data_IF_219371141378
#
_entry.id   IF_219371141378
#
_cell.length_a   1.000
_cell.length_b   1.000
_cell.length_c   1.000
_cell.angle_alpha   90.00
_cell.angle_beta   90.00
_cell.angle_gamma   90.00
#
_symmetry.space_group_name_H-M   'P 1'
#
loop_
_entity.id
_entity.type
_entity.pdbx_description
1 polymer ?
#
# COMPACT_ATOMS: atom_id res chain seq x y z
N UNK A 1 -30.08 -12.40 -28.60
CA UNK A 1 -29.46 -12.05 -27.72
C UNK A 1 -28.74 -13.03 -26.37
N UNK A 2 -27.92 -13.09 -25.76
CA UNK A 2 -27.42 -13.52 -24.41
C UNK A 2 -26.94 -12.76 -23.29
N UNK A 3 -27.60 -13.41 -22.10
CA UNK A 3 -27.40 -12.73 -21.08
C UNK A 3 -26.89 -14.12 -19.41
N UNK A 4 -25.46 -13.74 -18.88
CA UNK A 4 -25.12 -14.44 -18.10
C UNK A 4 -25.20 -13.81 -16.80
N UNK A 5 -25.52 -14.33 -15.54
CA UNK A 5 -25.32 -13.74 -14.27
C UNK A 5 -24.69 -15.05 -13.47
N UNK A 6 -23.77 -14.55 -12.62
CA UNK A 6 -22.75 -15.57 -11.92
C UNK A 6 -22.96 -14.58 -10.43
N UNK A 7 -22.93 -15.27 -9.28
CA UNK A 7 -22.66 -15.31 -7.95
C UNK A 7 -21.39 -16.37 -7.53
N UNK A 8 -21.09 -15.21 -7.20
CA UNK A 8 -19.10 -15.46 -6.51
C UNK A 8 -18.91 -14.96 -5.13
N UNK A 9 -18.40 -15.69 -4.20
CA UNK A 9 -18.06 -15.27 -2.70
C UNK A 9 -18.67 -13.60 -2.59
N UNK A 10 -20.11 -13.77 -2.60
CA UNK A 10 -20.73 -12.22 -2.14
C UNK A 10 -20.78 -11.46 -3.09
N UNK A 11 -20.30 -11.40 -4.39
CA UNK A 11 -20.21 -10.60 -5.61
C UNK A 11 -21.00 -10.91 -6.73
N UNK A 12 -21.42 -10.69 -7.41
CA UNK A 12 -22.46 -10.83 -8.61
C UNK A 12 -21.69 -10.32 -9.80
N UNK A 13 -21.14 -11.27 -10.42
CA UNK A 13 -20.88 -11.08 -12.21
C UNK A 13 -21.67 -10.91 -12.91
N UNK A 14 -22.03 -10.32 -14.20
CA UNK A 14 -23.34 -9.93 -15.33
C UNK A 14 -22.29 -9.37 -16.68
N UNK A 15 -22.78 -10.27 -17.21
CA UNK A 15 -22.34 -10.08 -18.76
C UNK A 15 -23.60 -10.03 -19.76
N UNK A 16 -24.05 -9.60 -20.44
CA UNK A 16 -25.18 -9.29 -21.17
C UNK A 16 -24.95 -8.61 -22.70
N UNK A 17 -24.93 -9.46 -23.92
CA UNK A 17 -24.55 -8.80 -25.09
C UNK A 17 -26.13 -9.05 -25.79
N UNK A 18 -25.96 -8.25 -27.19
CA UNK A 18 -26.99 -8.19 -28.09
C UNK A 18 -26.05 -8.33 -29.25
N UNK A 19 -26.31 -9.32 -30.19
CA UNK A 19 -25.56 -9.63 -31.64
C UNK A 19 -26.64 -10.28 -32.13
N UNK A 20 -26.56 -10.27 -33.44
CA UNK A 20 -27.65 -10.76 -34.50
C UNK A 20 -27.17 -12.10 -34.76
N UNK A 21 -25.97 -12.82 -34.09
CA UNK A 21 -25.98 -14.71 -34.32
C UNK A 21 -25.68 -14.82 -32.81
N UNK A 22 -26.63 -15.99 -32.42
CA UNK A 22 -26.66 -16.63 -31.25
C UNK A 22 -25.53 -17.09 -30.66
N UNK A 23 -24.53 -17.82 -31.28
CA UNK A 23 -22.98 -18.50 -30.61
C UNK A 23 -22.30 -17.41 -31.14
N UNK A 24 -22.30 -15.94 -31.79
CA UNK A 24 -21.41 -14.63 -31.78
C UNK A 24 -22.22 -14.29 -29.88
N UNK A 25 -23.16 -14.04 -30.07
CA UNK A 25 -23.95 -13.56 -28.57
C UNK A 25 -22.94 -14.16 -27.43
N UNK A 26 -22.99 -15.62 -27.63
CA UNK A 26 -22.76 -16.18 -26.80
C UNK A 26 -20.82 -16.09 -26.49
N UNK A 27 -20.44 -16.15 -27.38
CA UNK A 27 -19.09 -15.85 -27.20
C UNK A 27 -18.25 -14.34 -27.04
N UNK A 28 -18.96 -13.61 -27.45
CA UNK A 28 -19.07 -11.84 -26.81
C UNK A 28 -19.43 -11.85 -25.13
N UNK A 29 -20.28 -13.06 -24.75
CA UNK A 29 -20.63 -12.39 -23.15
C UNK A 29 -19.95 -13.49 -22.99
N UNK A 30 -18.89 -14.22 -23.23
CA UNK A 30 -17.74 -15.25 -22.47
C UNK A 30 -16.63 -14.14 -22.66
N UNK A 31 -16.61 -13.87 -23.53
CA UNK A 31 -14.86 -12.69 -23.60
C UNK A 31 -15.46 -11.49 -22.52
N UNK A 32 -17.00 -11.21 -22.14
CA UNK A 32 -16.78 -10.14 -21.57
C UNK A 32 -16.70 -10.56 -20.01
N UNK A 33 -17.20 -11.77 -19.57
CA UNK A 33 -17.68 -12.26 -18.25
C UNK A 33 -15.77 -12.82 -18.23
N UNK A 34 -15.01 -13.04 -18.89
CA UNK A 34 -13.72 -13.51 -18.50
C UNK A 34 -13.21 -12.00 -18.41
N UNK A 35 -13.24 -10.57 -18.86
CA UNK A 35 -12.89 -9.60 -18.47
C UNK A 35 -13.09 -8.86 -17.30
N UNK A 36 -14.46 -9.23 -17.03
CA UNK A 36 -14.95 -9.56 -15.50
C UNK A 36 -14.55 -9.81 -14.19
N UNK A 37 -14.38 -11.22 -14.71
CA UNK A 37 -13.42 -12.05 -13.73
C UNK A 37 -11.87 -12.11 -13.53
N UNK A 38 -11.31 -10.97 -14.61
CA UNK A 38 -9.81 -10.64 -14.47
C UNK A 38 -10.15 -9.29 -13.59
N UNK A 39 -11.34 -8.25 -13.71
CA UNK A 39 -10.98 -7.06 -12.60
C UNK A 39 -11.43 -7.68 -11.12
N UNK A 40 -12.20 -8.99 -11.16
CA UNK A 40 -12.88 -9.23 -9.80
C UNK A 40 -11.41 -9.78 -9.39
N UNK A 41 -10.76 -10.69 -9.94
CA UNK A 41 -9.78 -11.38 -8.94
C UNK A 41 -8.58 -10.38 -8.96
N UNK A 42 -8.63 -9.85 -9.65
CA UNK A 42 -7.43 -8.38 -9.49
C UNK A 42 -7.80 -7.62 -8.16
N UNK A 43 -8.63 -7.38 -7.48
CA UNK A 43 -9.47 -6.75 -6.57
C UNK A 43 -9.36 -7.46 -5.54
N UNK A 44 -10.05 -8.79 -5.58
CA UNK A 44 -9.84 -9.91 -4.48
C UNK A 44 -8.37 -10.00 -3.89
N UNK A 45 -7.40 -10.58 -5.17
CA UNK A 45 -5.96 -10.84 -4.71
C UNK A 45 -5.21 -9.64 -4.21
N UNK A 46 -5.80 -8.39 -4.68
CA UNK A 46 -5.06 -7.04 -3.79
C UNK A 46 -5.75 -6.62 -2.39
N UNK A 47 -6.76 -7.04 -2.55
CA UNK A 47 -7.43 -6.35 -1.08
C UNK A 47 -6.81 -7.66 -0.23
N UNK A 48 -6.84 -9.27 -0.25
CA UNK A 48 -6.14 -9.81 0.77
C UNK A 48 -4.75 -9.56 0.76
N UNK A 49 -3.87 -9.37 -0.33
CA UNK A 49 -2.68 -8.98 0.04
C UNK A 49 -2.08 -7.72 1.12
N UNK A 50 -3.45 -6.68 0.50
CA UNK A 50 -3.42 -5.66 1.53
C UNK A 50 -3.40 -5.82 3.03
N UNK A 51 -4.97 -7.12 3.06
CA UNK A 51 -4.60 -7.05 4.80
C UNK A 51 -3.90 -7.98 5.37
N UNK A 52 -2.91 -9.22 4.61
CA UNK A 52 -1.75 -9.73 4.85
C UNK A 52 -0.78 -8.71 5.10
N UNK A 53 -0.47 -7.50 4.59
CA UNK A 53 0.50 -6.69 4.82
C UNK A 53 0.08 -5.76 5.69
N UNK A 54 -1.59 -5.42 6.03
CA UNK A 54 -1.92 -4.64 7.12
C UNK A 54 -1.50 -5.28 8.70
N UNK A 55 -1.71 -6.78 8.21
CA UNK A 55 -1.73 -7.66 9.65
C UNK A 55 -0.17 -7.98 9.81
N UNK A 56 0.32 -8.27 9.07
CA UNK A 56 2.31 -7.97 9.08
C UNK A 56 3.08 -6.90 9.72
N UNK A 57 2.11 -5.70 9.29
CA UNK A 57 2.35 -4.13 9.84
C UNK A 57 1.83 -4.00 11.00
N UNK A 58 0.76 -5.16 11.54
CA UNK A 58 0.37 -4.69 12.95
C UNK A 58 1.21 -5.53 13.94
N UNK A 59 1.42 -6.80 13.41
CA UNK A 59 2.60 -7.73 14.13
C UNK A 59 3.90 -6.99 14.28
N UNK A 60 4.60 -6.73 13.38
CA UNK A 60 5.76 -5.66 13.41
C UNK A 60 5.63 -4.41 14.19
N UNK A 61 4.25 -3.77 14.68
CA UNK A 61 4.07 -2.53 15.32
C UNK A 61 4.79 -2.89 16.33
N UNK A 62 3.72 -4.21 16.98
CA UNK A 62 4.43 -4.28 18.48
C UNK A 62 5.81 -5.03 18.92
N UNK A 63 6.58 -4.53 17.49
CA UNK A 63 8.19 -5.33 17.48
C UNK A 63 8.63 -3.94 17.11
N UNK A 64 8.66 -3.04 16.41
CA UNK A 64 9.18 -2.18 16.31
C UNK A 64 9.14 -0.96 17.77
N UNK A 65 10.52 -1.37 18.40
CA UNK A 65 10.88 -0.43 19.16
C UNK A 65 10.82 1.07 18.61
N UNK A 66 10.86 2.40 18.93
CA UNK A 66 11.00 3.43 17.72
C UNK A 66 11.98 3.88 18.00
N UNK A 67 12.72 2.98 17.01
CA UNK A 67 14.20 3.47 16.78
C UNK A 67 15.19 3.51 15.45
N UNK A 68 13.87 3.22 14.30
CA UNK A 68 14.83 3.32 12.85
C UNK A 68 13.89 3.29 11.47
N UNK A 69 13.96 5.05 11.32
CA UNK A 69 13.04 4.74 10.72
C UNK A 69 13.73 6.71 10.31
N UNK A 70 15.11 6.64 10.04
CA UNK A 70 15.27 7.79 9.64
C UNK A 70 15.12 8.22 8.14
N UNK A 71 14.91 9.15 7.30
CA UNK A 71 15.26 9.19 5.89
C UNK A 71 16.89 9.43 5.59
N UNK A 72 17.38 8.44 4.69
CA UNK A 72 18.40 8.24 4.30
C UNK A 72 19.46 9.81 3.42
N UNK A 73 20.13 10.45 3.97
CA UNK A 73 20.97 11.57 3.51
C UNK A 73 22.00 11.24 3.84
N UNK A 74 23.34 10.62 3.17
CA UNK A 74 24.23 10.64 2.97
C UNK A 74 24.92 12.21 1.68
N UNK A 75 25.59 13.36 2.06
CA UNK A 75 27.02 13.30 2.18
C UNK A 75 27.68 13.96 2.99
N UNK A 76 28.50 13.53 3.55
CA UNK A 76 30.16 14.52 4.19
C UNK A 76 30.00 14.93 5.08
N UNK A 77 30.26 14.83 6.56
CA UNK A 77 30.54 15.97 7.45
C UNK A 77 29.64 15.32 9.08
N UNK A 78 30.09 14.84 9.76
CA UNK A 78 29.80 14.18 10.97
C UNK A 78 28.34 15.14 11.87
N UNK A 79 27.24 14.58 11.66
CA UNK A 79 26.20 15.21 12.33
C UNK A 79 25.49 14.05 12.93
N UNK A 80 26.04 13.81 14.41
CA UNK A 80 25.01 13.46 15.20
C UNK A 80 23.82 13.96 15.24
N UNK A 81 22.83 13.50 15.25
CA UNK A 81 21.46 14.19 14.99
C UNK A 81 20.76 13.22 16.53
N UNK A 82 21.16 13.43 17.79
CA UNK A 82 20.49 12.55 18.96
C UNK A 82 18.93 13.05 18.95
N UNK A 83 17.98 12.22 18.68
CA UNK A 83 16.38 12.99 19.43
C UNK A 83 16.34 12.49 20.30
N UNK A 84 16.53 13.48 21.25
CA UNK A 84 16.34 13.29 22.75
C UNK A 84 15.06 13.02 23.12
N UNK A 85 14.32 11.44 23.55
CA UNK A 85 13.23 11.48 24.31
C UNK A 85 12.97 12.63 25.83
N UNK A 86 12.08 13.52 25.72
CA UNK A 86 12.07 14.07 27.39
C UNK A 86 11.18 12.97 27.93
N UNK A 87 11.30 13.67 29.35
CA UNK A 87 10.41 12.63 30.34
C UNK A 87 8.69 12.92 29.99
N UNK A 88 8.48 13.85 29.41
CA UNK A 88 6.92 14.29 28.81
C UNK A 88 6.57 13.75 27.33
N UNK A 89 7.10 12.97 26.71
CA UNK A 89 7.29 12.17 25.48
C UNK A 89 7.58 13.19 24.36
N UNK A 90 7.91 14.57 24.57
CA UNK A 90 8.09 15.24 23.87
C UNK A 90 9.72 14.42 22.66
N UNK A 91 9.49 15.16 21.73
CA UNK A 91 10.66 14.49 20.44
C UNK A 91 10.96 16.27 20.13
N UNK A 92 12.47 16.64 20.56
CA UNK A 92 12.82 17.88 19.92
C UNK A 92 13.85 17.52 19.29
N UNK A 93 14.71 17.45 17.76
CA UNK A 93 15.54 17.39 17.33
C UNK A 93 16.70 18.38 17.72
N UNK A 94 17.90 17.97 18.59
CA UNK A 94 18.82 18.39 19.21
C UNK A 94 20.09 18.34 17.87
N UNK A 95 20.58 19.36 17.64
CA UNK A 95 21.64 19.80 16.62
C UNK A 95 22.99 20.34 17.00
N UNK A 96 24.05 18.99 17.29
CA UNK A 96 25.37 19.03 18.19
C UNK A 96 26.23 19.72 17.28
N UNK A 97 27.50 20.34 17.66
CA UNK A 97 28.29 20.50 17.13
C UNK A 97 29.37 21.29 17.93
N UNK A 98 30.56 20.89 17.78
CA UNK A 98 31.81 21.22 18.48
C UNK A 98 31.87 22.89 18.21
N UNK A 99 32.51 23.46 19.52
CA UNK A 99 32.53 24.80 19.36
C UNK A 99 34.03 25.44 19.44
N UNK A 100 34.10 25.94 18.34
CA UNK A 100 35.88 26.48 18.05
C UNK A 100 35.53 28.05 18.67
N UNK A 101 36.85 28.36 18.97
CA UNK A 101 36.60 29.76 19.74
C UNK A 101 36.64 30.33 18.92
N UNK A 102 35.74 31.91 18.93
CA UNK A 102 35.81 32.89 17.55
C UNK A 102 35.97 34.02 18.75
N UNK A 103 37.08 35.05 17.74
CA UNK A 103 37.17 36.69 18.27
C UNK A 103 36.09 37.31 17.64
N UNK A 104 35.63 38.02 18.53
CA UNK A 104 34.10 38.95 18.33
C UNK A 104 35.18 40.18 17.92
N UNK A 105 34.65 40.96 16.59
CA UNK A 105 35.35 42.25 15.80
C UNK A 105 34.53 43.20 16.04
#
# INVERSE_FOLDING_TARGET
>A
MAQVTLNVAGAVLRAQRRVANTKAAVNSVAKALDQQIKRYKSHAYRSERNRHGARAIDQSLEEISPGDAGPREDPSGGLETVSGLFPDGQIVRVKEFEMEPMSVE
#
